data_IF_621741967447
#
_entry.id   IF_621741967447
#
_cell.length_a   1.000
_cell.length_b   1.000
_cell.length_c   1.000
_cell.angle_alpha   90.00
_cell.angle_beta   90.00
_cell.angle_gamma   90.00
#
_symmetry.space_group_name_H-M   'P 1'
#
loop_
_entity.id
_entity.type
_entity.pdbx_description
1 polymer ?
#
# COMPACT_ATOMS: atom_id res chain seq x y z
N UNK A 1 8.98 -22.35 9.55
CA UNK A 1 9.39 -20.42 9.60
C UNK A 1 9.66 -19.89 8.49
N UNK A 2 8.90 -18.97 7.62
CA UNK A 2 9.67 -17.80 7.06
C UNK A 2 10.61 -17.13 7.66
N UNK A 3 11.47 -16.43 7.56
CA UNK A 3 12.77 -16.00 8.18
C UNK A 3 12.58 -14.59 7.71
N UNK A 4 11.96 -13.82 8.40
CA UNK A 4 11.21 -12.45 7.54
C UNK A 4 12.93 -11.08 7.55
N UNK A 5 12.96 -10.36 6.68
CA UNK A 5 13.77 -9.67 6.45
C UNK A 5 14.47 -8.77 7.44
N UNK A 6 15.50 -8.98 7.78
CA UNK A 6 16.89 -8.01 8.55
C UNK A 6 17.07 -6.76 8.16
N UNK A 7 17.65 -5.54 8.75
CA UNK A 7 18.27 -4.81 8.52
C UNK A 7 19.28 -4.88 8.03
N UNK A 8 19.47 -3.79 6.14
CA UNK A 8 20.63 -4.43 5.40
C UNK A 8 20.43 -5.28 4.69
N UNK A 9 19.31 -6.71 4.26
CA UNK A 9 19.07 -7.02 3.39
C UNK A 9 18.33 -6.58 2.08
N UNK A 10 18.97 -7.44 1.42
CA UNK A 10 18.69 -6.81 -0.15
C UNK A 10 16.85 -7.23 -0.25
N UNK A 11 16.09 -6.21 -0.36
CA UNK A 11 14.68 -6.51 -0.21
C UNK A 11 14.38 -7.15 -1.38
N UNK A 12 13.29 -8.15 -1.61
CA UNK A 12 12.85 -8.86 -2.74
C UNK A 12 12.82 -8.36 -4.17
N UNK A 13 12.93 -8.53 -4.86
CA UNK A 13 12.52 -8.14 -6.50
C UNK A 13 11.40 -9.40 -6.77
N UNK A 14 10.46 -8.90 -7.02
CA UNK A 14 8.85 -9.65 -6.99
C UNK A 14 8.21 -8.72 -8.03
N UNK A 15 6.76 -10.01 -8.27
CA UNK A 15 6.46 -9.34 -9.56
C UNK A 15 4.84 -9.70 -8.53
N UNK A 16 3.59 -8.33 -9.08
CA UNK A 16 2.72 -8.25 -8.27
C UNK A 16 1.74 -7.23 -9.07
N UNK A 17 0.52 -7.80 -8.82
CA UNK A 17 -0.63 -7.25 -9.72
C UNK A 17 -1.16 -6.21 -8.46
N UNK A 18 -1.41 -5.03 -8.88
CA UNK A 18 -1.72 -3.87 -8.18
C UNK A 18 -3.21 -2.86 -8.36
N UNK A 19 -3.74 -2.11 -7.49
CA UNK A 19 -4.51 -1.58 -7.98
C UNK A 19 -4.79 -1.00 -9.27
N UNK A 20 -3.30 -0.11 -9.59
CA UNK A 20 -2.96 0.40 -10.71
C UNK A 20 -3.07 -0.42 -12.16
N UNK A 21 -1.78 -1.16 -11.63
CA UNK A 21 -1.07 -1.86 -12.82
C UNK A 21 -0.41 -3.11 -12.43
N UNK A 22 0.25 -4.08 -13.32
CA UNK A 22 1.00 -4.86 -13.24
C UNK A 22 2.30 -4.33 -12.80
N UNK A 23 3.34 -4.96 -11.80
CA UNK A 23 4.02 -4.14 -11.86
C UNK A 23 5.26 -5.96 -11.97
N UNK A 24 6.36 -5.38 -13.03
CA UNK A 24 6.82 -6.91 -13.59
C UNK A 24 8.14 -7.00 -12.60
N UNK A 25 9.15 -5.25 -12.08
CA UNK A 25 9.71 -5.88 -10.73
C UNK A 25 9.76 -5.10 -10.11
N UNK A 26 9.60 -5.03 -8.64
CA UNK A 26 9.53 -4.43 -7.74
C UNK A 26 10.73 -3.37 -7.45
N UNK A 27 11.97 -3.77 -8.07
CA UNK A 27 13.22 -2.66 -7.99
C UNK A 27 12.92 -1.38 -8.79
N UNK A 28 12.52 -2.34 -9.93
CA UNK A 28 11.98 -1.40 -11.52
C UNK A 28 11.02 -0.10 -11.16
N UNK A 29 9.86 -0.75 -9.94
CA UNK A 29 8.47 0.66 -9.86
C UNK A 29 9.62 0.95 -8.59
N UNK A 30 10.50 0.95 -7.72
CA UNK A 30 10.82 1.53 -7.07
C UNK A 30 12.08 2.93 -7.76
N UNK A 31 13.03 2.04 -8.74
CA UNK A 31 13.82 3.29 -9.73
C UNK A 31 15.17 3.39 -8.82
N UNK A 32 16.02 3.90 -9.60
CA UNK A 32 17.67 4.44 -8.70
C UNK A 32 17.45 5.13 -7.66
N UNK A 33 16.67 6.08 -8.11
CA UNK A 33 16.93 7.31 -7.31
C UNK A 33 15.77 7.87 -6.24
N UNK A 34 15.12 6.56 -5.22
CA UNK A 34 13.89 7.05 -4.82
C UNK A 34 14.34 6.14 -3.78
N UNK A 35 13.20 6.41 -2.49
CA UNK A 35 13.11 5.54 -1.25
C UNK A 35 11.49 4.80 -1.66
N UNK A 36 11.84 3.66 -0.95
CA UNK A 36 9.79 2.99 -0.82
C UNK A 36 10.12 2.60 0.37
N UNK A 37 9.03 2.70 0.82
CA UNK A 37 8.03 2.46 2.41
C UNK A 37 6.82 1.81 1.20
N UNK A 38 7.02 -0.11 1.92
CA UNK A 38 5.70 -1.18 1.75
C UNK A 38 5.61 -1.04 3.01
N UNK A 39 3.71 -0.87 2.92
CA UNK A 39 2.98 -1.14 4.45
C UNK A 39 2.42 -1.88 3.97
N UNK A 40 1.73 -3.00 5.07
CA UNK A 40 0.40 -3.67 4.87
C UNK A 40 -0.52 -3.34 5.74
N UNK A 41 -1.74 -4.06 5.24
CA UNK A 41 -3.04 -3.85 6.29
C UNK A 41 -3.31 -5.66 6.38
N UNK A 42 -3.98 -5.80 6.91
CA UNK A 42 -4.83 -7.30 7.30
C UNK A 42 -5.97 -7.49 6.26
N UNK A 43 -6.56 -6.54 5.90
CA UNK A 43 -8.19 -6.78 5.35
C UNK A 43 -8.81 -5.41 4.67
N UNK A 44 -9.51 -5.03 3.78
CA UNK A 44 -10.08 -4.25 3.01
C UNK A 44 -11.13 -3.63 4.04
N UNK A 45 -11.74 -2.84 3.60
CA UNK A 45 -13.16 -2.58 4.65
C UNK A 45 -12.88 -2.76 6.03
N UNK A 46 -11.60 -2.40 6.73
CA UNK A 46 -12.12 -2.46 8.43
C UNK A 46 -11.64 -1.15 8.77
N UNK A 47 -12.11 -0.84 9.81
CA UNK A 47 -12.02 0.39 10.16
C UNK A 47 -11.14 1.28 10.59
N UNK A 48 -9.53 0.39 11.41
CA UNK A 48 -8.39 1.18 11.57
C UNK A 48 -7.67 0.74 10.17
N UNK A 49 -7.60 0.55 9.66
CA UNK A 49 -7.08 0.19 8.14
C UNK A 49 -7.47 1.24 7.68
N UNK A 50 -8.96 1.71 7.40
CA UNK A 50 -9.26 2.97 6.36
C UNK A 50 -8.82 3.94 6.68
N UNK A 51 -8.68 4.24 8.14
CA UNK A 51 -8.52 5.17 8.90
C UNK A 51 -6.42 5.65 8.28
N UNK A 52 -5.68 4.74 8.70
CA UNK A 52 -4.17 4.57 8.10
C UNK A 52 -3.85 4.93 7.22
N UNK A 53 -5.10 4.24 6.17
CA UNK A 53 -4.67 4.58 4.70
C UNK A 53 -4.81 6.24 4.24
N UNK A 54 -6.17 6.90 5.24
CA UNK A 54 -6.44 8.09 5.14
C UNK A 54 -5.93 8.89 5.41
N UNK A 55 -4.77 8.48 6.18
CA UNK A 55 -3.81 9.57 6.89
C UNK A 55 -2.75 9.38 5.93
N UNK A 56 -2.21 8.11 5.11
CA UNK A 56 -1.45 7.79 4.12
C UNK A 56 -1.53 9.30 3.33
N UNK A 57 -2.74 9.26 2.56
CA UNK A 57 -3.54 9.72 1.33
C UNK A 57 -2.90 11.18 2.18
N UNK A 58 -3.35 11.57 3.01
CA UNK A 58 -3.27 13.13 3.45
C UNK A 58 -1.54 13.68 3.49
N UNK A 59 -0.40 12.59 3.66
CA UNK A 59 0.86 12.78 3.94
C UNK A 59 1.70 12.65 2.66
N UNK A 60 1.20 12.05 1.81
CA UNK A 60 1.63 11.67 0.14
C UNK A 60 3.01 13.24 -0.31
N UNK A 61 1.68 14.54 0.10
CA UNK A 61 2.95 14.90 -0.60
C UNK A 61 4.20 15.22 0.25
N UNK A 62 4.10 14.87 1.46
CA UNK A 62 5.64 14.78 2.25
C UNK A 62 6.31 14.28 1.77
N UNK A 63 5.82 12.82 1.59
CA UNK A 63 6.53 11.63 0.96
C UNK A 63 6.81 11.70 -0.01
N UNK A 64 6.52 11.93 -0.89
CA UNK A 64 6.57 12.82 -2.73
C UNK A 64 7.62 13.99 -2.40
N UNK A 65 7.89 14.91 -1.89
CA UNK A 65 8.34 15.92 -1.68
C UNK A 65 10.21 15.82 -1.00
N UNK A 66 10.10 14.45 -0.36
CA UNK A 66 11.10 13.65 0.29
C UNK A 66 11.68 12.25 -0.77
N UNK A 67 10.95 12.49 -2.03
CA UNK A 67 11.01 11.52 -2.89
C UNK A 67 10.84 9.87 -2.55
N UNK A 68 10.28 9.79 -1.80
CA UNK A 68 9.61 8.86 -1.10
C UNK A 68 8.38 8.17 -2.05
N UNK A 69 8.36 6.55 -2.58
CA UNK A 69 6.95 5.96 -3.07
C UNK A 69 6.42 5.59 -2.08
N UNK A 70 5.26 5.22 -2.05
CA UNK A 70 4.38 4.25 -0.78
C UNK A 70 3.72 3.42 -1.76
N UNK A 71 3.81 2.33 -0.99
CA UNK A 71 3.23 0.83 -1.25
C UNK A 71 2.26 0.39 -0.71
N UNK A 72 0.81 0.15 -0.91
CA UNK A 72 0.47 -0.34 0.38
C UNK A 72 0.37 -1.98 -0.06
N UNK A 73 -0.52 -3.24 0.74
CA UNK A 73 -0.08 -4.45 0.40
C UNK A 73 -1.13 -5.09 1.77
N UNK A 74 -2.31 -6.12 0.96
CA UNK A 74 -3.00 -7.21 1.70
C UNK A 74 -3.44 -7.90 1.15
N UNK A 75 -3.33 -9.28 1.94
CA UNK A 75 -4.21 -10.53 0.66
C UNK A 75 -5.57 -10.28 0.34
N UNK A 76 -6.29 -9.14 -0.03
CA UNK A 76 -7.43 -8.60 -0.64
C UNK A 76 -6.92 -8.96 -2.00
N UNK A 77 -8.43 -8.94 -2.89
CA UNK A 77 -8.06 -8.76 -4.79
C UNK A 77 -8.20 -7.45 -5.04
N UNK A 78 -7.31 -7.46 -5.68
CA UNK A 78 -7.20 -6.05 -6.52
C UNK A 78 -8.68 -5.18 -7.18
N UNK A 79 -10.03 -6.49 -7.27
CA UNK A 79 -11.51 -5.42 -7.10
C UNK A 79 -11.46 -5.33 -6.17
N UNK A 80 -11.21 -5.83 -4.92
CA UNK A 80 -11.29 -5.32 -3.89
C UNK A 80 -10.83 -4.11 -3.36
N UNK A 81 -9.41 -3.36 -3.13
CA UNK A 81 -8.69 -2.74 -3.13
C UNK A 81 -9.36 -1.31 -4.12
N UNK A 82 -9.84 -1.53 -5.25
CA UNK A 82 -10.27 -0.64 -6.28
C UNK A 82 -11.85 0.04 -5.70
N UNK A 83 -12.61 -0.74 -5.20
CA UNK A 83 -13.98 -0.79 -4.35
C UNK A 83 -13.76 0.13 -3.09
N UNK A 84 -12.48 -0.51 -2.41
CA UNK A 84 -12.29 0.18 -1.26
C UNK A 84 -11.55 1.56 -0.94
N UNK A 85 -11.33 2.08 -2.22
CA UNK A 85 -9.92 2.99 -2.10
C UNK A 85 -10.71 4.83 -1.90
N UNK A 86 -12.25 4.42 -2.71
CA UNK A 86 -13.46 5.50 -2.62
C UNK A 86 -13.66 5.29 -1.11
N UNK A 87 -13.99 4.14 -0.09
CA UNK A 87 -13.89 5.20 1.07
C UNK A 87 -13.08 5.48 1.61
N UNK A 88 -11.52 4.53 1.49
CA UNK A 88 -10.67 5.43 1.93
C UNK A 88 -10.40 7.30 1.55
N UNK A 89 -11.06 7.30 0.32
CA UNK A 89 -10.39 8.76 -0.42
C UNK A 89 -11.77 9.77 0.56
N UNK A 90 -13.35 9.29 0.44
CA UNK A 90 -13.96 9.64 1.22
C UNK A 90 -13.58 10.36 3.04
N UNK A 91 -13.17 9.08 3.59
CA UNK A 91 -12.63 9.46 4.78
C UNK A 91 -11.64 10.19 5.04
N UNK A 92 -10.73 10.21 4.18
CA UNK A 92 -9.60 11.17 3.85
C UNK A 92 -10.50 13.17 3.91
N UNK A 93 -11.47 12.98 2.90
CA UNK A 93 -12.02 14.29 2.62
C UNK A 93 -13.00 14.91 3.92
N UNK A 94 -13.87 13.89 4.35
CA UNK A 94 -14.51 14.06 5.93
C UNK A 94 -13.41 14.36 6.72
N UNK A 95 -12.20 13.92 6.66
CA UNK A 95 -10.77 14.48 7.92
C UNK A 95 -9.79 15.78 7.66
N UNK A 96 -9.82 16.01 6.60
CA UNK A 96 -9.39 17.08 5.78
C UNK A 96 -9.40 18.70 5.92
N UNK A 97 -11.20 18.89 6.41
CA UNK A 97 -11.92 19.82 5.99
C UNK A 97 -12.09 20.39 5.00
N UNK A 98 -11.56 19.87 3.99
CA UNK A 98 -11.09 20.37 2.39
C UNK A 98 -11.64 19.51 1.72
N UNK A 99 -12.32 19.42 0.92
CA UNK A 99 -12.93 18.36 -0.24
C UNK A 99 -12.11 18.45 -1.55
N UNK A 100 -11.22 19.74 -1.42
CA UNK A 100 -10.00 19.58 -2.77
C UNK A 100 -8.38 19.11 -2.23
N UNK A 101 -8.45 19.04 -1.29
CA UNK A 101 -6.58 19.20 -0.99
C UNK A 101 -6.62 17.47 -0.57
N UNK A 102 -7.52 17.12 -0.22
CA UNK A 102 -6.58 15.50 -0.05
C UNK A 102 -6.17 14.67 -1.07
N UNK A 103 -6.82 15.03 -2.29
CA UNK A 103 -6.95 13.96 -3.43
C UNK A 103 -6.80 14.74 -4.82
N UNK A 104 -5.93 14.33 -5.83
CA UNK A 104 -6.31 14.95 -7.29
C UNK A 104 -7.27 14.05 -8.06
N UNK A 105 -8.23 14.16 -7.35
CA UNK A 105 -9.48 13.02 -8.13
C UNK A 105 -10.12 11.93 -7.11
N UNK A 106 -10.63 10.74 -7.45
CA UNK A 106 -10.88 9.72 -7.18
C UNK A 106 -10.36 8.98 -6.93
N UNK A 107 -8.71 8.94 -6.79
CA UNK A 107 -7.73 7.57 -6.91
C UNK A 107 -6.81 7.89 -5.88
N UNK A 108 -6.45 6.86 -5.07
CA UNK A 108 -5.59 6.66 -4.58
C UNK A 108 -4.31 7.05 -5.14
N UNK A 109 -3.59 8.10 -4.46
CA UNK A 109 -1.94 8.58 -4.90
C UNK A 109 -0.67 7.44 -4.76
N UNK A 110 -0.78 5.96 -4.26
CA UNK A 110 -0.11 5.26 -3.59
C UNK A 110 -0.92 4.10 -5.03
N UNK A 111 -0.41 3.02 -4.93
CA UNK A 111 -1.05 1.46 -5.48
C UNK A 111 -0.95 0.49 -4.52
N UNK A 112 -1.95 -0.38 -4.24
CA UNK A 112 -1.77 -1.32 -3.29
C UNK A 112 -1.69 -2.62 -3.88
N UNK A 113 -0.75 -3.46 -3.59
CA UNK A 113 -0.67 -4.91 -3.86
C UNK A 113 -1.63 -5.47 -3.57
N UNK A 114 -2.39 -6.47 -4.30
CA UNK A 114 -2.87 -7.70 -4.23
C UNK A 114 -2.20 -9.17 -4.22
N UNK A 115 -2.46 -9.69 -2.76
CA UNK A 115 -1.20 -10.78 -2.32
C UNK A 115 -2.47 -12.14 -1.90
N UNK A 116 -3.57 -12.32 -2.99
CA UNK A 116 -4.26 -13.16 -2.79
C UNK A 116 -3.78 -14.35 -2.15
N UNK A 117 -2.59 -14.91 -3.11
CA UNK A 117 -1.93 -16.04 -2.72
C UNK A 117 -1.43 -16.23 -0.98
N UNK A 118 -1.33 -15.68 -0.58
CA UNK A 118 -0.33 -14.98 0.29
C UNK A 118 1.24 -15.21 0.24
N UNK A 119 1.63 -15.71 -0.62
CA UNK A 119 3.24 -15.56 -1.07
C UNK A 119 3.74 -14.57 -0.50
N UNK A 120 3.73 -13.72 -1.14
CA UNK A 120 4.25 -12.20 -0.40
C UNK A 120 4.41 -11.78 1.23
N UNK A 121 3.63 -11.58 1.86
CA UNK A 121 3.19 -11.63 2.77
C UNK A 121 3.52 -13.04 3.70
N UNK A 122 3.80 -14.06 3.31
CA UNK A 122 4.88 -15.24 3.62
C UNK A 122 6.31 -14.74 3.69
N UNK A 123 6.70 -14.70 2.46
CA UNK A 123 8.21 -14.73 2.01
C UNK A 123 8.87 -13.23 3.21
N UNK A 124 7.71 -12.18 2.82
CA UNK A 124 8.71 -11.25 4.03
C UNK A 124 8.24 -11.54 5.62
N UNK A 125 7.78 -12.47 5.97
CA UNK A 125 7.77 -12.59 7.11
C UNK A 125 6.65 -11.58 8.09
N UNK A 126 5.23 -11.27 7.35
CA UNK A 126 4.62 -10.20 8.09
C UNK A 126 2.88 -10.75 7.87
N UNK A 127 3.02 -12.30 8.09
CA UNK A 127 1.65 -12.55 8.51
C UNK A 127 1.30 -12.57 9.55
N UNK A 128 0.05 -12.03 9.96
CA UNK A 128 -0.62 -12.29 11.39
C UNK A 128 -0.56 -13.53 11.68
N UNK A 129 -0.61 -14.01 13.28
CA UNK A 129 -0.79 -15.15 13.77
C UNK A 129 -2.20 -15.46 13.89
N UNK A 130 -3.08 -14.61 13.77
CA UNK A 130 -4.59 -14.62 14.12
C UNK A 130 -5.48 -14.57 12.83
N UNK A 131 -4.81 -14.27 11.35
CA UNK A 131 -5.55 -14.27 9.88
C UNK A 131 -4.84 -15.22 9.05
N UNK A 132 -4.06 -16.78 9.77
CA UNK A 132 -3.72 -17.87 9.41
C UNK A 132 -5.16 -18.72 8.93
#
# INVERSE_FOLDING_TARGET
MSKGILLGDKFPDFQAETSESFISSFHDWIGKDSWAILFSHPRDFTPVCTTELARLVQLEPEFKKRNVKLIGLSCDSVQSHRKWADDIIELCRMKSGDSNTCCSGNKLPFPIIADDNRSLASKLGMMDPDEC
#
